data_IF_776897691883
#
_entry.id   IF_776897691883
#
_cell.length_a   1.000
_cell.length_b   1.000
_cell.length_c   1.000
_cell.angle_alpha   90.00
_cell.angle_beta   90.00
_cell.angle_gamma   90.00
#
_symmetry.space_group_name_H-M   'P 1'
#
loop_
_entity.id
_entity.type
_entity.pdbx_description
1 polymer ?
#
# COMPACT_ATOMS: atom_id res chain seq x y z
N UNK A 1 7.68 2.87 -14.44
CA UNK A 1 7.90 1.34 -14.02
C UNK A 1 9.17 0.78 -13.40
N UNK A 2 9.81 0.46 -12.72
CA UNK A 2 11.06 0.16 -11.81
C UNK A 2 11.62 -1.10 -12.46
N UNK A 3 13.18 -1.04 -13.17
CA UNK A 3 13.77 -2.89 -13.50
C UNK A 3 13.90 -3.71 -12.85
N UNK A 4 13.20 -4.69 -13.74
CA UNK A 4 13.64 -5.98 -12.66
C UNK A 4 12.33 -6.83 -11.71
N UNK A 5 11.51 -5.08 -11.64
CA UNK A 5 9.65 -5.67 -11.22
C UNK A 5 8.66 -5.67 -11.99
N UNK A 6 8.19 -7.11 -11.82
CA UNK A 6 6.50 -6.91 -12.51
C UNK A 6 6.08 -7.27 -12.07
N UNK A 7 4.17 -6.26 -12.25
CA UNK A 7 3.33 -6.06 -11.61
C UNK A 7 2.13 -6.51 -12.33
N UNK A 8 1.36 -7.44 -11.85
CA UNK A 8 0.34 -8.04 -12.33
C UNK A 8 -1.06 -7.48 -11.16
N UNK A 9 -2.14 -7.40 -12.08
CA UNK A 9 -3.03 -7.14 -11.59
C UNK A 9 -4.16 -7.66 -12.14
N UNK A 10 -5.31 -8.27 -11.43
CA UNK A 10 -6.56 -8.78 -11.99
C UNK A 10 -7.17 -8.86 -11.01
N UNK A 11 -8.75 -9.71 -11.31
CA UNK A 11 -9.49 -9.84 -10.11
C UNK A 11 -9.50 -10.70 -8.66
N UNK A 12 -8.27 -11.49 -8.95
CA UNK A 12 -7.86 -11.80 -7.77
C UNK A 12 -7.05 -11.40 -7.36
N UNK A 13 -6.22 -10.66 -7.21
CA UNK A 13 -5.23 -10.11 -6.85
C UNK A 13 -4.45 -9.05 -7.37
N UNK A 14 -3.60 -8.02 -6.70
CA UNK A 14 -2.22 -7.72 -7.23
C UNK A 14 -1.21 -8.57 -6.62
N UNK A 15 -0.44 -8.55 -8.06
CA UNK A 15 0.74 -9.30 -7.44
C UNK A 15 2.40 -8.15 -8.21
N UNK A 16 3.31 -8.13 -7.34
CA UNK A 16 4.45 -7.73 -7.57
C UNK A 16 5.66 -8.39 -7.51
N UNK A 17 6.57 -9.34 -8.47
CA UNK A 17 7.24 -9.99 -8.67
C UNK A 17 8.96 -9.42 -8.85
N UNK A 18 9.57 -9.61 -8.20
CA UNK A 18 10.98 -9.39 -8.30
C UNK A 18 12.14 -9.63 -8.51
N UNK A 19 12.91 -9.76 -10.11
CA UNK A 19 14.30 -10.68 -9.75
C UNK A 19 14.88 -10.97 -8.90
N UNK A 20 15.49 -9.82 -8.02
CA UNK A 20 16.14 -9.60 -6.93
C UNK A 20 15.42 -9.43 -5.61
N UNK A 21 15.86 -10.04 -4.23
CA UNK A 21 14.96 -9.65 -2.96
C UNK A 21 15.08 -8.01 -2.95
N UNK A 22 13.98 -7.91 -2.86
CA UNK A 22 13.61 -6.24 -2.20
C UNK A 22 13.58 -6.13 -0.88
N UNK A 23 14.39 -5.02 -0.61
CA UNK A 23 14.08 -4.64 1.07
C UNK A 23 13.06 -3.78 1.56
N UNK A 24 12.13 -4.02 2.56
CA UNK A 24 10.89 -4.26 2.83
C UNK A 24 10.55 -3.71 4.20
N UNK A 25 9.56 -3.10 4.42
CA UNK A 25 8.61 -2.78 5.37
C UNK A 25 7.72 -2.59 5.92
N UNK A 26 6.82 -3.47 6.31
CA UNK A 26 5.02 -3.62 6.09
C UNK A 26 4.38 -3.95 7.26
N UNK A 27 3.27 -3.22 6.91
CA UNK A 27 2.32 -3.50 8.37
C UNK A 27 1.29 -4.54 7.86
N UNK A 28 2.01 -5.60 6.79
CA UNK A 28 1.22 -6.86 5.69
C UNK A 28 0.83 -8.00 7.34
N UNK A 29 -0.28 -9.04 7.10
CA UNK A 29 -0.76 -10.02 7.40
C UNK A 29 0.37 -11.38 7.70
N UNK A 30 1.14 -11.48 6.23
CA UNK A 30 2.06 -12.15 6.19
C UNK A 30 3.72 -11.85 5.69
N UNK A 31 4.37 -11.61 6.40
CA UNK A 31 5.63 -11.44 6.05
C UNK A 31 6.04 -9.85 6.71
N UNK A 32 4.92 -9.29 7.59
CA UNK A 32 5.01 -7.87 7.83
C UNK A 32 6.49 -7.89 8.91
N UNK A 33 6.95 -6.62 8.95
CA UNK A 33 8.00 -5.96 10.04
C UNK A 33 9.03 -5.56 8.51
N UNK A 34 10.24 -5.56 9.18
CA UNK A 34 11.16 -4.99 8.47
C UNK A 34 12.40 -6.34 8.18
N UNK A 35 12.39 -6.49 6.78
CA UNK A 35 13.19 -8.04 6.23
C UNK A 35 12.82 -7.58 4.57
N UNK A 36 12.90 -8.64 4.05
CA UNK A 36 13.39 -8.94 2.42
C UNK A 36 11.86 -9.36 1.63
N UNK A 37 11.91 -9.41 0.38
CA UNK A 37 10.98 -10.04 -0.39
C UNK A 37 11.46 -10.14 -1.53
N UNK A 38 10.67 -11.11 -2.25
CA UNK A 38 10.88 -11.14 -3.76
C UNK A 38 9.58 -11.06 -4.36
N UNK A 39 8.42 -11.15 -3.74
CA UNK A 39 6.96 -11.11 -4.30
C UNK A 39 6.03 -10.54 -3.12
N UNK A 40 5.33 -9.27 -3.72
CA UNK A 40 4.48 -8.51 -2.78
C UNK A 40 2.71 -9.13 -3.18
N UNK A 41 2.32 -9.50 -2.48
CA UNK A 41 0.72 -9.24 -3.05
C UNK A 41 -0.54 -9.09 -2.01
N UNK A 42 -1.48 -8.49 -3.15
CA UNK A 42 -2.79 -8.28 -2.14
C UNK A 42 -3.70 -8.70 -2.59
N UNK A 43 -3.84 -9.86 -2.40
CA UNK A 43 -5.36 -10.43 -1.97
C UNK A 43 -6.68 -10.35 -1.78
N UNK A 44 -7.51 -10.36 -3.02
CA UNK A 44 -8.95 -9.97 -2.58
C UNK A 44 -9.52 -11.38 -1.66
N UNK A 45 -10.41 -10.76 -1.18
CA UNK A 45 -10.81 -11.33 -0.06
C UNK A 45 -12.81 -11.10 0.14
N UNK A 46 -13.33 -11.80 0.36
CA UNK A 46 -14.51 -11.39 0.80
C UNK A 46 -14.76 -10.64 1.94
N UNK A 47 -15.61 -9.40 1.61
CA UNK A 47 -16.14 -8.89 3.17
C UNK A 47 -16.33 -9.08 4.49
N UNK A 48 -16.77 -10.59 4.65
CA UNK A 48 -17.11 -10.97 5.91
C UNK A 48 -16.09 -12.41 5.75
N UNK A 49 -14.59 -12.14 5.62
CA UNK A 49 -13.65 -12.96 5.52
C UNK A 49 -13.45 -13.65 7.14
N UNK A 50 -13.60 -14.56 7.36
CA UNK A 50 -12.64 -14.71 8.84
C UNK A 50 -10.92 -14.17 8.66
N UNK A 51 -10.85 -13.41 9.55
CA UNK A 51 -9.26 -13.21 10.14
C UNK A 51 -8.37 -14.15 10.27
N UNK A 52 -8.93 -15.11 10.69
CA UNK A 52 -7.90 -16.43 11.04
C UNK A 52 -7.64 -17.09 9.91
N UNK A 53 -8.48 -17.26 9.36
CA UNK A 53 -8.05 -17.87 7.88
C UNK A 53 -7.21 -17.07 6.83
N UNK A 54 -7.09 -15.83 6.88
CA UNK A 54 -6.45 -14.55 6.00
C UNK A 54 -5.00 -15.29 5.76
N UNK A 55 -3.70 -15.53 6.97
CA UNK A 55 -2.71 -16.29 6.52
C UNK A 55 -2.93 -17.68 6.10
N UNK A 56 -3.69 -17.99 6.45
CA UNK A 56 -3.76 -19.79 5.52
C UNK A 56 -4.32 -19.16 3.64
N UNK A 57 -5.25 -18.29 3.49
CA UNK A 57 -5.58 -18.25 2.25
C UNK A 57 -4.08 -17.63 0.98
N UNK A 58 -3.44 -16.63 2.24
CA UNK A 58 -2.53 -16.34 1.66
C UNK A 58 -1.10 -17.17 0.91
N UNK A 59 -1.28 -17.77 1.97
CA UNK A 59 -0.52 -19.39 1.64
C UNK A 59 -0.67 -19.83 0.34
N UNK A 60 -1.77 -20.37 0.84
CA UNK A 60 -2.10 -21.16 -0.17
C UNK A 60 -2.33 -20.27 -1.80
N UNK A 61 -2.57 -19.12 -2.42
CA UNK A 61 -2.60 -18.37 -2.94
C UNK A 61 -1.11 -18.64 -3.45
N UNK A 62 -0.54 -17.93 -2.82
CA UNK A 62 1.56 -17.72 -3.12
C UNK A 62 1.63 -19.16 -3.22
N UNK A 63 1.52 -20.40 -2.81
CA UNK A 63 1.76 -21.65 -3.68
C UNK A 63 1.24 -21.90 -5.07
N UNK A 64 -0.13 -21.14 -5.35
CA UNK A 64 -1.02 -21.84 -6.18
C UNK A 64 -0.54 -21.19 -7.34
N UNK A 65 0.23 -19.43 -6.96
CA UNK A 65 0.50 -18.81 -8.16
C UNK A 65 2.10 -18.56 -8.12
N UNK A 66 2.57 -19.74 -7.89
CA UNK A 66 4.05 -19.95 -7.36
C UNK A 66 5.33 -18.91 -7.30
N UNK A 67 4.75 -18.22 -6.31
CA UNK A 67 5.20 -16.81 -5.80
C UNK A 67 6.83 -17.10 -5.46
N UNK A 68 7.76 -16.66 -5.80
CA UNK A 68 8.83 -17.06 -5.23
C UNK A 68 9.14 -16.35 -3.83
N UNK A 69 9.47 -16.64 -3.39
CA UNK A 69 10.18 -16.46 -1.53
C UNK A 69 11.57 -15.77 -1.13
N UNK A 70 11.77 -14.81 -0.37
CA UNK A 70 10.09 -14.59 0.65
C UNK A 70 9.29 -13.71 0.33
N UNK A 71 8.26 -13.82 0.24
CA UNK A 71 6.84 -12.97 0.33
C UNK A 71 6.30 -12.39 1.14
N UNK A 72 5.47 -11.12 0.72
CA UNK A 72 4.81 -10.14 1.69
C UNK A 72 3.41 -10.04 1.35
N UNK A 73 2.43 -10.06 2.26
CA UNK A 73 0.93 -10.78 1.76
C UNK A 73 0.21 -9.91 2.72
N UNK A 74 -0.45 -9.10 1.50
CA UNK A 74 -1.82 -7.95 2.26
C UNK A 74 -3.26 -8.64 1.60
N UNK A 75 -4.22 -8.24 2.58
CA UNK A 75 -5.96 -8.59 2.03
C UNK A 75 -6.40 -7.68 1.70
N UNK A 76 -7.51 -7.22 0.75
CA UNK A 76 -8.25 -6.42 0.68
C UNK A 76 -9.57 -6.90 0.32
N UNK A 77 -10.94 -6.36 1.15
CA UNK A 77 -12.09 -6.73 0.19
C UNK A 77 -12.29 -5.26 -0.88
N UNK A 78 -11.42 -4.52 -1.45
CA UNK A 78 -11.65 -3.73 -3.03
C UNK A 78 -11.30 -4.46 -3.71
N UNK A 79 -12.37 -4.13 -4.86
CA UNK A 79 -11.86 -4.78 -6.34
C UNK A 79 -10.52 -4.06 -6.63
N UNK A 80 -9.36 -5.24 -7.06
CA UNK A 80 -8.30 -5.50 -7.01
C UNK A 80 -7.57 -4.96 -8.52
N UNK A 81 -8.81 -5.63 -9.81
CA UNK A 81 -8.50 -4.78 -10.81
C UNK A 81 -8.85 -3.37 -11.21
N UNK A 82 -9.41 -2.78 -9.85
CA UNK A 82 -9.22 -1.29 -9.63
C UNK A 82 -8.33 -0.65 -9.00
N UNK A 83 -7.07 -1.12 -8.98
CA UNK A 83 -5.54 -0.72 -8.61
C UNK A 83 -5.27 0.40 -9.23
N UNK A 84 -4.98 1.35 -8.85
CA UNK A 84 -4.18 2.64 -9.52
C UNK A 84 -2.70 2.71 -9.18
N UNK A 85 -1.98 2.80 -10.22
CA UNK A 85 -0.45 2.35 -10.34
C UNK A 85 0.26 4.01 -10.81
N UNK A 86 0.48 4.97 -10.43
CA UNK A 86 1.44 5.55 -10.25
C UNK A 86 2.72 6.00 -10.03
N UNK A 87 3.68 6.21 -11.20
CA UNK A 87 4.97 6.29 -11.02
C UNK A 87 5.55 8.10 -11.71
N UNK A 88 6.73 8.26 -9.87
CA UNK A 88 6.51 9.64 -10.35
C UNK A 88 8.21 9.77 -9.54
N UNK A 89 8.90 10.80 -10.37
CA UNK A 89 10.32 10.47 -9.95
C UNK A 89 10.83 12.05 -9.44
N UNK A 90 11.66 12.07 -8.58
CA UNK A 90 12.55 13.20 -7.79
C UNK A 90 14.38 13.03 -8.15
N UNK A 91 14.99 13.66 -8.65
CA UNK A 91 16.72 13.52 -9.50
C UNK A 91 16.36 12.28 -9.87
N UNK A 92 17.41 11.40 -9.00
CA UNK A 92 17.54 10.01 -9.61
C UNK A 92 16.86 8.89 -8.48
N UNK A 93 15.73 9.38 -8.09
CA UNK A 93 14.93 8.30 -7.46
C UNK A 93 13.83 8.17 -8.42
N UNK A 94 13.14 6.88 -9.00
CA UNK A 94 11.55 6.54 -9.05
C UNK A 94 10.88 5.84 -8.01
N UNK A 95 9.81 5.99 -7.82
CA UNK A 95 8.73 5.66 -6.51
C UNK A 95 7.88 5.17 -7.50
N UNK A 96 7.14 4.10 -7.64
CA UNK A 96 5.62 3.83 -7.83
C UNK A 96 4.58 3.18 -6.69
N UNK A 97 3.98 3.55 -6.87
CA UNK A 97 2.50 3.56 -5.45
C UNK A 97 1.41 2.63 -6.44
N UNK A 98 0.87 1.39 -5.79
CA UNK A 98 0.11 0.98 -5.85
C UNK A 98 -1.18 0.87 -5.23
N UNK A 99 -1.82 1.01 -4.94
CA UNK A 99 -3.21 1.38 -3.93
C UNK A 99 -4.20 1.21 -4.42
N UNK A 100 -5.19 0.12 -3.94
CA UNK A 100 -6.39 -0.34 -4.06
C UNK A 100 -7.52 0.24 -2.56
N UNK A 101 -8.39 1.24 -2.68
CA UNK A 101 -9.01 1.93 -2.01
C UNK A 101 -10.46 1.40 -1.83
N UNK A 102 -10.75 0.97 -0.65
CA UNK A 102 -12.29 0.34 -0.09
C UNK A 102 -12.56 1.21 0.52
N UNK A 103 -13.10 2.34 0.89
CA UNK A 103 -13.75 3.28 1.87
C UNK A 103 -15.47 3.35 3.00
N UNK A 104 -15.76 1.69 2.91
CA UNK A 104 -16.46 1.45 3.34
C UNK A 104 -17.07 1.65 5.00
N UNK A 105 -16.04 1.64 5.39
CA UNK A 105 -15.64 2.08 7.13
C UNK A 105 -14.24 3.07 7.09
N UNK A 106 -14.89 4.25 7.27
CA UNK A 106 -13.32 5.09 6.88
C UNK A 106 -13.70 5.32 8.75
N UNK A 107 -12.35 5.76 9.09
CA UNK A 107 -12.31 6.34 10.39
C UNK A 107 -11.30 7.60 10.47
N UNK A 108 -11.42 7.96 11.41
CA UNK A 108 -10.62 9.11 12.00
C UNK A 108 -9.54 8.78 13.44
N UNK A 109 -8.45 8.41 13.26
CA UNK A 109 -7.31 8.00 14.55
C UNK A 109 -7.32 8.79 15.12
N UNK A 110 -8.27 7.85 16.80
CA UNK A 110 -7.67 9.12 18.00
C UNK A 110 -9.49 9.66 18.43
N UNK A 111 -10.30 9.42 17.43
CA UNK A 111 -11.78 10.08 17.44
C UNK A 111 -12.73 9.32 16.96
N UNK A 112 -12.67 8.38 15.72
CA UNK A 112 -13.40 6.69 15.98
C UNK A 112 -13.50 6.10 17.27
N UNK A 113 -14.82 5.85 17.37
CA UNK A 113 -14.73 4.76 18.97
C UNK A 113 -14.56 3.16 18.39
N UNK A 114 -13.89 2.87 18.95
CA UNK A 114 -13.17 1.67 19.42
C UNK A 114 -14.58 0.27 18.71
N UNK A 115 -13.96 -0.47 18.40
CA UNK A 115 -15.05 -1.14 17.31
C UNK A 115 -14.72 -2.47 16.58
N UNK A 116 -15.43 -3.55 16.65
CA UNK A 116 -14.80 -4.53 15.97
C UNK A 116 -14.45 -4.44 14.31
N UNK A 117 -13.39 -4.39 13.99
CA UNK A 117 -12.84 -4.22 12.52
C UNK A 117 -13.47 -5.28 11.40
N UNK A 118 -13.82 -4.27 10.36
CA UNK A 118 -14.47 -4.73 9.59
C UNK A 118 -13.62 -4.68 7.73
N UNK A 119 -13.73 -5.66 7.09
CA UNK A 119 -12.93 -5.55 5.70
C UNK A 119 -13.54 -4.32 4.86
N UNK A 120 -12.69 -3.56 4.88
CA UNK A 120 -12.72 -2.13 3.94
C UNK A 120 -11.47 -1.62 3.90
N UNK A 121 -10.55 -0.99 2.97
CA UNK A 121 -8.69 -1.01 3.45
C UNK A 121 -8.51 0.01 2.41
N UNK A 122 -7.78 0.81 2.88
CA UNK A 122 -6.70 1.01 1.61
C UNK A 122 -5.43 0.56 1.70
N UNK A 123 -4.80 -0.29 1.19
CA UNK A 123 -3.86 -1.12 1.14
C UNK A 123 -2.29 -0.33 -0.36
N UNK A 124 -1.50 -0.20 0.63
CA UNK A 124 -0.89 0.88 -0.50
C UNK A 124 0.47 -0.13 -0.60
N UNK A 125 1.09 -0.73 -1.94
CA UNK A 125 2.61 -0.99 -2.18
C UNK A 125 3.02 0.49 -2.37
N UNK A 126 4.02 0.49 -1.92
CA UNK A 126 5.19 1.31 -2.45
C UNK A 126 6.38 0.58 -3.11
N UNK A 127 6.57 0.66 -4.17
CA UNK A 127 8.32 0.41 -4.69
C UNK A 127 9.25 1.92 -5.09
N UNK A 128 10.49 1.75 -4.51
CA UNK A 128 11.15 2.66 -4.56
C UNK A 128 12.86 2.23 -5.42
N UNK A 129 13.13 2.42 -6.57
CA UNK A 129 14.23 2.32 -6.78
C UNK A 129 15.93 3.15 -6.36
N UNK A 130 15.58 2.77 -5.08
CA UNK A 130 17.50 3.77 -4.19
C UNK A 130 17.58 2.63 -3.47
N UNK A 131 18.65 3.04 -2.36
CA UNK A 131 19.17 2.11 -1.54
C UNK A 131 18.71 3.11 0.20
N UNK A 132 17.52 3.02 0.68
CA UNK A 132 17.15 4.10 1.54
C UNK A 132 17.77 2.82 2.87
N UNK A 133 18.21 3.95 3.66
CA UNK A 133 18.70 3.31 5.68
C UNK A 133 17.30 2.59 6.11
N UNK A 134 17.73 1.64 7.33
CA UNK A 134 16.24 1.32 7.75
C UNK A 134 15.90 2.57 8.26
N UNK A 135 16.41 3.52 8.71
CA UNK A 135 15.75 4.67 9.72
C UNK A 135 14.43 5.45 8.39
N UNK A 136 15.01 5.29 7.40
CA UNK A 136 14.69 5.99 6.67
C UNK A 136 13.35 5.03 5.06
N UNK A 137 13.60 4.05 5.83
CA UNK A 137 12.27 3.15 5.42
C UNK A 137 11.20 3.55 6.57
N UNK A 138 11.39 3.46 7.42
CA UNK A 138 10.21 3.83 8.72
C UNK A 138 10.00 5.35 8.82
N UNK A 139 10.37 6.52 8.06
CA UNK A 139 10.31 7.68 7.66
C UNK A 139 9.53 7.70 6.42
N UNK A 140 9.79 6.29 5.54
CA UNK A 140 8.60 6.46 4.62
C UNK A 140 7.57 6.20 4.38
N UNK A 141 7.41 5.04 5.29
CA UNK A 141 5.86 4.59 6.02
C UNK A 141 5.47 5.63 6.80
N UNK A 142 5.27 6.82 7.60
CA UNK A 142 5.26 7.83 7.98
C UNK A 142 4.54 8.86 6.96
N UNK A 143 5.37 8.72 6.01
CA UNK A 143 5.61 9.98 4.74
C UNK A 143 4.23 9.32 3.86
N UNK A 144 3.97 8.18 3.88
CA UNK A 144 2.80 7.40 2.93
C UNK A 144 1.67 7.56 3.50
N UNK A 145 1.89 7.25 4.72
CA UNK A 145 0.53 7.63 5.66
C UNK A 145 -0.30 8.90 5.32
N UNK A 146 0.95 10.34 5.57
CA UNK A 146 0.40 11.78 5.80
C UNK A 146 0.17 11.77 3.99
N UNK A 147 0.55 11.59 3.27
CA UNK A 147 0.25 11.38 1.64
C UNK A 147 -1.07 10.94 1.37
N UNK A 148 -1.33 9.54 2.43
CA UNK A 148 -2.86 8.88 2.13
C UNK A 148 -3.64 9.81 2.82
N UNK A 149 -3.69 10.30 3.95
CA UNK A 149 -4.51 11.26 4.78
C UNK A 149 -4.86 11.97 3.85
N UNK A 150 -3.74 13.17 3.20
CA UNK A 150 -4.23 14.61 2.84
C UNK A 150 -4.54 13.84 1.22
N UNK A 151 -4.78 12.79 0.57
CA UNK A 151 -5.10 12.20 -0.59
C UNK A 151 -6.62 12.76 -0.77
N UNK A 152 -7.13 11.43 0.75
CA UNK A 152 -8.25 11.35 1.09
C UNK A 152 -9.11 12.91 1.47
N UNK A 153 -8.53 14.14 2.03
CA UNK A 153 -8.87 15.22 2.42
C UNK A 153 -9.25 16.02 0.93
N UNK A 154 -7.92 16.11 0.32
CA UNK A 154 -8.40 15.95 -1.20
C UNK A 154 -9.30 15.53 -2.05
N UNK A 155 -9.90 14.48 -1.81
CA UNK A 155 -10.87 13.81 -2.80
C UNK A 155 -12.54 14.25 -1.86
N UNK A 156 -12.30 14.79 -0.96
CA UNK A 156 -13.55 15.21 -0.28
C UNK A 156 -14.28 14.11 0.72
N UNK A 157 -13.54 13.65 1.21
CA UNK A 157 -14.09 11.68 1.80
C UNK A 157 -14.44 12.42 3.62
N UNK A 158 -15.65 12.13 3.73
CA UNK A 158 -16.09 12.34 5.28
C UNK A 158 -16.58 11.22 5.78
N UNK A 159 -16.49 11.28 7.20
CA UNK A 159 -17.17 10.56 7.80
C UNK A 159 -18.60 10.67 8.09
N UNK A 160 -19.79 9.76 8.41
CA UNK A 160 -20.93 10.20 8.49
C UNK A 160 -20.89 11.81 9.72
N UNK A 161 -20.59 11.43 10.22
CA UNK A 161 -20.64 12.69 11.48
C UNK A 161 -20.13 14.21 10.84
N UNK A 162 -19.50 14.00 9.39
CA UNK A 162 -18.43 15.00 8.93
C UNK A 162 -17.13 15.60 9.38
N UNK A 163 -16.08 14.18 10.30
CA UNK A 163 -15.33 14.51 10.58
C UNK A 163 -14.30 13.93 9.44
N UNK A 164 -12.87 14.17 9.41
CA UNK A 164 -12.35 14.32 9.07
C UNK A 164 -11.43 12.73 8.66
N UNK A 165 -11.50 11.82 7.43
CA UNK A 165 -10.65 10.77 7.79
C UNK A 165 -9.32 10.37 7.96
N UNK A 166 -8.99 9.67 8.75
CA UNK A 166 -7.21 9.52 8.52
C UNK A 166 -7.04 8.02 8.02
N UNK A 167 -7.88 7.92 7.14
CA UNK A 167 -8.02 6.25 6.67
C UNK A 167 -8.99 5.14 6.95
N UNK A 168 -8.76 3.68 6.99
CA UNK A 168 -9.81 2.89 7.29
C UNK A 168 -9.26 1.92 8.24
N UNK A 169 -10.39 1.40 8.82
CA UNK A 169 -9.73 0.67 10.07
C UNK A 169 -8.72 -0.63 9.90
N UNK A 170 -8.26 -1.23 9.04
CA UNK A 170 -7.65 -2.15 8.15
C UNK A 170 -6.56 -1.80 7.22
N UNK A 171 -6.07 -0.30 7.16
CA UNK A 171 -5.19 0.07 6.42
C UNK A 171 -3.96 -0.75 6.28
N UNK A 172 -3.38 -1.04 4.98
CA UNK A 172 -1.63 -1.42 5.13
C UNK A 172 -1.21 -0.81 4.09
N UNK A 173 0.40 -0.85 4.60
CA UNK A 173 1.63 -0.20 4.24
C UNK A 173 2.63 -1.20 4.18
N UNK A 174 3.33 -1.41 2.53
CA UNK A 174 4.18 -1.99 2.32
C UNK A 174 5.26 -0.31 1.38
N UNK A 175 6.32 -0.83 2.15
CA UNK A 175 7.86 0.19 1.58
C UNK A 175 8.57 -1.35 0.93
N UNK A 176 8.67 -1.08 -0.29
CA UNK A 176 9.72 -1.74 -0.58
C UNK A 176 10.85 -1.05 -2.32
N UNK A 177 11.83 -1.08 -1.28
CA UNK A 177 13.27 -0.55 -2.04
C UNK A 177 14.07 -1.88 -2.63
N UNK A 178 14.36 -1.39 -3.85
CA UNK A 178 15.31 -2.29 -4.58
C UNK A 178 16.63 -2.07 -3.91
N UNK A 179 17.02 -1.68 -3.27
CA UNK A 179 18.50 -1.51 -2.27
C UNK A 179 19.51 -0.91 -3.49
N UNK A 180 19.45 -0.54 -4.38
CA UNK A 180 20.59 0.11 -5.76
C UNK A 180 19.68 1.70 -6.16
N UNK A 181 20.88 2.07 -6.94
CA UNK A 181 20.43 3.33 -6.75
C UNK A 181 21.24 4.33 -5.37
N UNK A 182 20.31 5.64 -5.87
CA UNK A 182 21.11 6.37 -4.61
C UNK A 182 20.90 5.99 -3.05
N UNK A 183 21.76 6.27 -2.27
CA UNK A 183 21.59 6.01 -0.81
C UNK A 183 20.84 7.40 -0.15
N UNK A 184 19.36 7.01 0.45
CA UNK A 184 18.78 7.58 1.26
C UNK A 184 19.09 7.75 2.25
N UNK A 185 19.64 8.43 3.31
CA UNK A 185 19.75 8.21 4.94
C UNK A 185 18.56 8.55 5.51
N UNK A 186 17.59 9.31 4.86
CA UNK A 186 16.30 10.16 4.77
C UNK A 186 15.37 9.69 4.42
N UNK A 187 14.03 9.85 4.50
CA UNK A 187 12.36 9.13 3.83
C UNK A 187 11.75 10.37 4.37
N UNK A 188 12.01 11.48 4.80
CA UNK A 188 10.70 12.18 5.49
C UNK A 188 10.49 13.06 3.77
N UNK A 189 8.88 13.97 3.79
CA UNK A 189 8.13 13.89 2.38
C UNK A 189 9.29 15.50 1.38
N UNK A 190 10.81 15.99 2.25
CA UNK A 190 10.87 17.00 1.02
C UNK A 190 12.30 16.43 1.04
N UNK A 191 12.69 15.30 1.26
CA UNK A 191 13.70 14.21 0.63
C UNK A 191 13.54 14.19 -0.77
N UNK A 192 14.42 13.91 -1.91
CA UNK A 192 13.79 13.59 -3.00
C UNK A 192 13.39 11.65 -2.84
N UNK A 193 13.29 10.69 -2.55
CA UNK A 193 12.82 9.78 -2.05
C UNK A 193 11.54 10.06 -1.42
N UNK A 194 11.62 10.10 -0.55
CA UNK A 194 9.91 10.61 -0.14
C UNK A 194 8.79 12.28 -0.56
N UNK A 195 9.31 12.90 -1.18
CA UNK A 195 9.02 13.70 -2.11
C UNK A 195 8.23 12.76 -3.06
N UNK A 196 9.18 11.82 -3.71
CA UNK A 196 8.67 11.09 -5.01
C UNK A 196 7.66 9.87 -4.69
N UNK A 197 7.56 9.31 -3.46
CA UNK A 197 6.75 8.54 -2.83
C UNK A 197 5.43 9.31 -2.24
N UNK A 198 5.80 10.55 -1.66
CA UNK A 198 4.32 10.82 -1.42
C UNK A 198 3.42 11.22 -2.47
N UNK A 199 3.76 11.80 -3.82
CA UNK A 199 3.39 12.28 -5.16
C UNK A 199 2.33 11.24 -5.71
N UNK A 200 3.39 10.15 -6.22
CA UNK A 200 2.93 8.68 -5.95
C UNK A 200 1.67 8.11 -5.44
N UNK A 201 1.79 8.60 -3.93
CA UNK A 201 0.67 7.79 -2.82
C UNK A 201 -0.81 8.58 -3.11
N UNK A 202 -0.16 10.41 -2.99
CA UNK A 202 -1.13 10.79 -2.68
C UNK A 202 -1.98 10.96 -4.46
N UNK A 203 -1.30 10.99 -5.30
CA UNK A 203 -2.37 10.66 -6.67
C UNK A 203 -2.57 8.96 -6.87
N UNK A 204 -2.07 8.21 -6.41
CA UNK A 204 -3.22 6.72 -6.65
C UNK A 204 -4.23 6.97 -5.65
N UNK A 205 -4.00 7.23 -4.14
CA UNK A 205 -5.12 6.91 -3.33
C UNK A 205 -6.14 8.36 -3.85
N UNK A 206 -6.15 8.99 -4.38
CA UNK A 206 -6.73 10.42 -4.46
C UNK A 206 -7.45 9.57 -6.02
N UNK A 207 -6.94 9.03 -6.40
CA UNK A 207 -7.86 8.83 -7.97
C UNK A 207 -8.52 7.67 -7.37
N UNK A 208 -8.09 6.78 -6.69
CA UNK A 208 -9.09 5.85 -6.49
C UNK A 208 -10.04 6.46 -5.28
N UNK A 209 -10.08 6.98 -4.04
CA UNK A 209 -10.98 7.44 -3.52
C UNK A 209 -12.16 8.24 -3.96
N UNK A 210 -11.68 8.79 -5.30
CA UNK A 210 -12.63 9.98 -6.38
C UNK A 210 -13.70 8.67 -6.80
N UNK A 211 -12.65 7.33 -7.66
CA UNK A 211 -13.55 7.00 -8.61
C UNK A 211 -14.41 5.87 -7.49
N UNK A 212 -14.04 5.43 -6.12
CA UNK A 212 -14.94 4.92 -5.19
C UNK A 212 -16.38 6.09 -4.94
N UNK A 213 -15.89 7.24 -4.61
CA UNK A 213 -17.48 8.17 -3.94
C UNK A 213 -18.01 8.03 -5.51
N UNK A 214 -17.76 7.98 -6.56
CA UNK A 214 -18.60 8.47 -8.21
C UNK A 214 -19.12 7.23 -7.85
N UNK A 215 -18.97 6.03 -7.51
CA UNK A 215 -19.30 4.69 -7.97
C UNK A 215 -20.35 4.01 -7.05
N UNK A 216 -21.21 5.01 -6.26
CA UNK A 216 -21.98 5.38 -4.96
C UNK A 216 -22.81 6.96 -5.24
N UNK A 217 -22.64 7.24 -5.87
CA UNK A 217 -23.70 8.20 -6.17
C UNK A 217 -25.08 7.75 -7.41
#
# INVERSE_FOLDING_TARGET
VIDAVAVEIDAEAVVVRAARPLVVVSSAVAGGGLGRARALVNLRVPRDVDCATVGARLAEFARRRDLPTPWVGLCTAAATERAEVVTERADDVTATAIATVGLSNPVSAGLSARAAWRPATINTLVLVDAAPAPAALVNLVATVTEAKVLALLDAGVRLPDGALPSGTSTDAIVVAATGRGPACPYGGPVTAVGWAVARAVRAAVGTGARRWLEARR
#
